data_IF_349074728981
#
_entry.id   IF_349074728981
#
_cell.length_a   1.000
_cell.length_b   1.000
_cell.length_c   1.000
_cell.angle_alpha   90.00
_cell.angle_beta   90.00
_cell.angle_gamma   90.00
#
_symmetry.space_group_name_H-M   'P 1'
#
loop_
_entity.id
_entity.type
_entity.pdbx_description
1 polymer ?
#
# COMPACT_ATOMS: atom_id res chain seq x y z
N UNK A 1 42.62 3.12 2.30
CA UNK A 1 42.06 4.63 1.88
C UNK A 1 40.64 5.23 2.27
N UNK A 2 40.48 6.24 2.92
CA UNK A 2 39.32 6.43 3.04
C UNK A 2 38.50 7.36 1.96
N UNK A 3 37.62 6.27 1.34
CA UNK A 3 36.21 6.65 0.42
C UNK A 3 35.59 8.23 0.81
N UNK A 4 35.63 9.13 -0.13
CA UNK A 4 35.05 10.17 0.72
C UNK A 4 33.54 9.91 0.23
N UNK A 5 33.00 10.59 0.90
CA UNK A 5 31.55 9.66 0.91
C UNK A 5 30.54 11.26 -0.13
N UNK A 6 29.93 11.07 -0.80
CA UNK A 6 29.37 12.06 -1.57
C UNK A 6 28.30 13.01 -1.35
N UNK A 7 28.01 14.09 -0.86
CA UNK A 7 26.65 15.14 -0.76
C UNK A 7 25.37 14.18 -1.11
N UNK A 8 25.40 13.70 -2.18
CA UNK A 8 24.51 12.74 -2.03
C UNK A 8 24.14 11.61 -2.21
N UNK A 9 25.35 10.87 -1.26
CA UNK A 9 25.41 9.71 -0.41
C UNK A 9 24.64 10.00 1.01
N UNK A 10 25.26 11.37 1.26
CA UNK A 10 24.90 11.91 2.55
C UNK A 10 23.14 12.03 2.72
N UNK A 11 22.67 12.68 1.85
CA UNK A 11 21.11 12.99 1.32
C UNK A 11 20.58 11.54 1.21
N UNK A 12 21.10 10.88 0.74
CA UNK A 12 20.62 9.00 0.51
C UNK A 12 20.11 8.47 1.73
N UNK A 13 21.30 8.95 2.89
CA UNK A 13 20.84 7.65 4.15
C UNK A 13 20.41 8.96 5.05
N UNK A 14 20.14 9.83 4.83
CA UNK A 14 19.65 10.79 5.91
C UNK A 14 18.45 10.92 5.90
N UNK A 15 18.02 11.06 4.84
CA UNK A 15 16.35 11.02 4.13
C UNK A 15 14.99 10.36 5.38
N UNK A 16 15.16 9.16 5.86
CA UNK A 16 14.40 8.59 6.33
C UNK A 16 14.90 9.09 7.61
N UNK A 17 15.70 9.00 8.48
CA UNK A 17 15.80 9.39 9.70
C UNK A 17 15.62 10.61 10.10
N UNK A 18 15.69 11.78 9.21
CA UNK A 18 15.23 13.03 9.50
C UNK A 18 14.06 12.98 9.21
N UNK A 19 13.44 12.42 8.43
CA UNK A 19 11.57 12.53 7.81
C UNK A 19 11.14 11.67 9.09
N UNK A 20 11.70 10.67 9.69
CA UNK A 20 11.17 9.64 11.20
C UNK A 20 11.21 10.69 12.40
N UNK A 21 12.00 11.39 12.73
CA UNK A 21 12.66 12.73 13.65
C UNK A 21 11.42 13.74 13.55
N UNK A 22 11.07 14.26 12.03
CA UNK A 22 10.35 15.28 11.97
C UNK A 22 8.97 14.52 12.14
N UNK A 23 8.36 13.78 11.52
CA UNK A 23 7.20 12.94 11.86
C UNK A 23 7.08 12.69 13.20
N UNK A 24 8.03 12.72 13.54
CA UNK A 24 7.14 12.24 15.19
C UNK A 24 6.94 13.95 16.36
N UNK A 25 7.84 14.58 15.57
CA UNK A 25 7.81 15.76 16.08
C UNK A 25 6.31 16.46 15.90
N UNK A 26 6.21 16.19 14.29
CA UNK A 26 4.81 16.42 13.85
C UNK A 26 3.33 16.09 14.21
N UNK A 27 3.96 14.74 15.01
CA UNK A 27 2.65 13.99 15.63
C UNK A 27 2.22 14.11 16.84
N UNK A 28 2.93 15.17 17.62
CA UNK A 28 2.10 16.20 18.82
C UNK A 28 1.22 17.17 18.43
N UNK A 29 1.66 17.59 17.22
CA UNK A 29 0.69 19.00 16.60
C UNK A 29 -0.45 18.33 15.65
N UNK A 30 -0.06 17.27 15.09
CA UNK A 30 -1.49 17.22 13.83
C UNK A 30 -2.18 15.39 14.38
N UNK A 31 -3.41 15.49 14.37
CA UNK A 31 -4.05 14.66 14.85
C UNK A 31 -4.67 13.85 13.38
N UNK A 32 -4.13 13.05 12.68
CA UNK A 32 -4.94 13.17 11.03
C UNK A 32 -5.21 11.29 11.28
N UNK A 33 -6.25 11.31 10.87
CA UNK A 33 -7.09 10.41 10.63
C UNK A 33 -7.19 9.54 9.73
N UNK A 34 -6.20 8.73 9.51
CA UNK A 34 -5.79 7.69 8.18
C UNK A 34 -6.38 6.20 8.06
N UNK A 35 -7.23 6.13 6.93
CA UNK A 35 -8.17 5.03 7.12
C UNK A 35 -7.07 3.81 5.96
N UNK A 36 -6.43 3.08 7.15
CA UNK A 36 -5.96 1.76 6.89
C UNK A 36 -6.24 0.71 5.19
N UNK A 37 -7.33 1.18 5.07
CA UNK A 37 -8.14 0.69 4.07
C UNK A 37 -8.35 0.94 2.77
N UNK A 38 -8.38 2.42 2.96
CA UNK A 38 -8.75 2.98 1.96
C UNK A 38 -7.91 2.53 0.44
N UNK A 39 -8.48 2.63 -0.81
CA UNK A 39 -7.94 1.97 -1.91
C UNK A 39 -6.96 2.46 -2.65
N UNK A 40 -6.74 3.44 -1.83
CA UNK A 40 -4.91 4.29 -2.57
C UNK A 40 -3.91 3.40 -2.09
N UNK A 41 -4.51 2.93 -0.08
CA UNK A 41 -3.03 2.30 0.56
C UNK A 41 -3.29 0.53 -0.02
N UNK A 42 -4.22 0.11 -0.36
CA UNK A 42 -4.67 -1.49 -1.26
C UNK A 42 -3.74 -1.10 -2.78
N UNK A 43 -4.20 -0.37 -3.47
CA UNK A 43 -3.46 -0.88 -4.86
C UNK A 43 -1.84 -0.59 -4.92
N UNK A 44 -1.55 0.91 -3.93
CA UNK A 44 -0.04 1.40 -4.54
C UNK A 44 0.83 1.23 -3.38
N UNK A 45 0.57 1.80 -1.83
CA UNK A 45 0.87 1.26 -0.88
C UNK A 45 1.48 -0.32 -0.89
N UNK A 46 0.71 -1.07 -0.47
CA UNK A 46 0.50 -2.28 -0.07
C UNK A 46 1.33 -3.26 -1.31
N UNK A 47 1.22 -2.61 -2.43
CA UNK A 47 1.94 -3.30 -3.45
C UNK A 47 3.12 -2.03 -3.88
N UNK A 48 3.38 -1.56 -3.21
CA UNK A 48 4.48 -0.74 -3.76
C UNK A 48 5.86 -1.19 -4.21
N UNK A 49 6.28 -2.09 -3.58
CA UNK A 49 7.82 -3.36 -4.31
C UNK A 49 7.29 -2.88 -5.77
N UNK A 50 6.39 -3.57 -6.48
CA UNK A 50 5.52 -4.03 -7.91
C UNK A 50 5.74 -2.19 -8.32
N UNK A 51 5.27 -1.11 -8.11
CA UNK A 51 5.72 -0.27 -8.79
C UNK A 51 6.83 0.07 -8.74
N UNK A 52 7.41 -0.17 -7.07
CA UNK A 52 9.04 0.48 -7.62
C UNK A 52 9.56 -0.09 -8.92
N UNK A 53 9.53 -1.31 -9.17
CA UNK A 53 10.11 -2.36 -9.67
C UNK A 53 10.22 -1.53 -10.82
N UNK A 54 8.61 -1.46 -11.41
CA UNK A 54 7.94 -1.20 -13.20
C UNK A 54 8.83 0.02 -13.35
N UNK A 55 8.62 1.10 -12.17
CA UNK A 55 9.08 2.60 -12.50
C UNK A 55 11.07 2.86 -12.50
N UNK A 56 11.29 1.69 -11.97
CA UNK A 56 13.14 1.87 -11.62
C UNK A 56 13.50 1.24 -12.80
N UNK A 57 12.89 0.20 -13.10
CA UNK A 57 13.62 -0.79 -14.07
C UNK A 57 13.49 0.46 -15.53
N UNK A 58 11.95 0.70 -16.12
CA UNK A 58 12.00 1.13 -16.95
C UNK A 58 12.75 2.68 -17.03
N UNK A 59 12.40 3.48 -16.00
CA UNK A 59 13.58 4.69 -16.14
C UNK A 59 15.39 4.26 -16.53
N UNK A 60 15.52 3.08 -16.02
CA UNK A 60 16.71 2.29 -16.18
C UNK A 60 16.99 1.96 -17.83
N UNK A 61 16.12 1.16 -18.27
CA UNK A 61 16.10 1.00 -19.59
C UNK A 61 15.83 2.30 -20.92
N UNK A 62 15.50 2.92 -20.18
CA UNK A 62 15.25 4.60 -21.07
C UNK A 62 16.16 5.68 -21.02
N UNK A 63 17.40 5.57 -19.87
CA UNK A 63 18.30 6.68 -19.93
C UNK A 63 19.38 6.24 -19.41
N UNK A 64 19.18 4.77 -19.63
CA UNK A 64 21.25 4.19 -19.42
C UNK A 64 20.97 3.39 -20.56
N UNK A 65 20.34 2.61 -21.39
CA UNK A 65 20.09 1.44 -22.01
C UNK A 65 21.29 0.23 -21.37
N UNK A 66 21.00 -0.73 -22.65
CA UNK A 66 21.80 -2.12 -22.14
C UNK A 66 23.19 -2.12 -22.71
N UNK A 67 23.62 -0.57 -23.30
CA UNK A 67 24.95 -0.69 -23.87
C UNK A 67 25.95 -0.70 -23.10
N UNK A 68 25.82 -0.08 -21.93
CA UNK A 68 26.99 0.26 -20.82
C UNK A 68 27.40 -1.22 -20.85
N UNK A 69 28.53 -1.90 -21.00
CA UNK A 69 29.15 -3.12 -20.63
C UNK A 69 29.31 -3.04 -19.00
N UNK A 70 28.44 -4.32 -18.25
CA UNK A 70 29.19 -4.59 -16.59
C UNK A 70 28.16 -3.26 -15.88
N UNK A 71 27.70 -2.15 -15.85
CA UNK A 71 26.98 -1.44 -15.50
C UNK A 71 25.82 -1.72 -15.07
N UNK A 72 24.96 -2.33 -15.77
CA UNK A 72 23.63 -3.19 -15.55
C UNK A 72 23.67 -4.88 -14.54
N UNK A 73 24.99 -5.03 -14.12
CA UNK A 73 24.71 -6.39 -13.36
C UNK A 73 24.87 -5.51 -12.02
N UNK A 74 25.23 -4.37 -11.86
CA UNK A 74 24.99 -3.89 -11.03
C UNK A 74 23.87 -3.40 -10.04
N UNK A 75 23.40 -2.59 -10.94
CA UNK A 75 21.83 -2.60 -10.82
C UNK A 75 20.69 -3.37 -10.38
N UNK A 76 21.26 -4.42 -11.35
CA UNK A 76 20.46 -6.03 -11.01
C UNK A 76 20.78 -6.80 -9.64
N UNK A 77 22.24 -6.46 -9.32
CA UNK A 77 22.35 -7.30 -8.14
C UNK A 77 21.93 -6.42 -6.73
N UNK A 78 22.07 -5.19 -6.52
CA UNK A 78 21.06 -4.05 -5.72
C UNK A 78 19.84 -4.63 -5.40
N UNK A 79 18.77 -4.75 -6.53
CA UNK A 79 17.97 -5.19 -6.70
C UNK A 79 17.19 -6.12 -6.52
N UNK A 80 18.34 -7.38 -6.61
CA UNK A 80 18.35 -8.69 -6.09
C UNK A 80 18.09 -9.13 -4.99
N UNK A 81 19.55 -7.90 -4.13
CA UNK A 81 19.83 -8.17 -2.65
C UNK A 81 18.45 -7.39 -2.07
N UNK A 82 18.24 -6.75 -2.50
CA UNK A 82 17.31 -5.77 -1.75
C UNK A 82 15.59 -6.35 -1.78
N UNK A 83 14.95 -6.94 -3.05
CA UNK A 83 14.10 -7.81 -3.14
C UNK A 83 14.47 -9.30 -1.97
N UNK A 84 15.52 -9.55 -1.92
CA UNK A 84 15.54 -11.12 -1.58
C UNK A 84 15.50 -10.77 0.00
N UNK A 85 16.10 -9.25 0.54
CA UNK A 85 15.54 -8.71 1.82
C UNK A 85 14.18 -8.50 2.34
N UNK A 86 13.98 -8.03 1.35
CA UNK A 86 11.96 -7.98 2.04
C UNK A 86 11.72 -9.26 1.63
N UNK A 87 11.96 -10.16 1.20
CA UNK A 87 11.33 -11.34 0.78
C UNK A 87 11.71 -12.41 2.31
N UNK A 88 13.14 -12.39 2.77
CA UNK A 88 13.15 -12.95 3.66
C UNK A 88 12.41 -11.91 5.11
N UNK A 89 11.95 -10.74 4.87
CA UNK A 89 11.43 -10.10 6.19
C UNK A 89 10.25 -10.05 6.50
N UNK A 90 9.50 -10.30 5.01
CA UNK A 90 8.17 -10.11 4.91
C UNK A 90 7.22 -11.00 4.92
N UNK A 91 7.84 -12.00 4.27
CA UNK A 91 7.30 -13.38 3.61
C UNK A 91 7.45 -14.35 4.52
N UNK A 92 6.72 -15.60 4.54
CA UNK A 92 7.09 -16.63 4.57
C UNK A 92 7.47 -17.66 2.97
N UNK A 93 8.44 -17.74 2.56
CA UNK A 93 8.99 -18.13 1.29
C UNK A 93 9.39 -19.73 1.77
N UNK A 94 9.62 -20.14 2.74
CA UNK A 94 10.24 -21.37 3.22
C UNK A 94 9.49 -22.14 4.01
N UNK A 95 9.27 -22.89 3.58
CA UNK A 95 7.98 -23.69 3.71
C UNK A 95 8.07 -24.24 5.66
N UNK A 96 6.98 -23.78 6.23
CA UNK A 96 7.00 -23.72 7.78
C UNK A 96 7.92 -23.14 8.41
N UNK A 97 8.73 -22.17 7.81
CA UNK A 97 9.33 -20.95 8.64
C UNK A 97 8.47 -19.72 8.52
N UNK A 98 8.27 -18.98 9.91
CA UNK A 98 7.98 -17.71 9.82
C UNK A 98 8.78 -16.75 9.33
N UNK A 99 8.21 -15.63 8.68
CA UNK A 99 9.75 -14.37 8.27
C UNK A 99 9.80 -14.00 9.31
N UNK A 100 11.04 -13.30 9.18
CA UNK A 100 11.64 -12.68 10.32
C UNK A 100 10.81 -11.59 11.19
N UNK A 101 10.17 -10.78 10.30
CA UNK A 101 9.10 -9.66 11.31
C UNK A 101 7.93 -11.00 12.26
N UNK A 102 7.51 -11.49 11.99
CA UNK A 102 6.94 -12.69 12.66
C UNK A 102 7.46 -13.63 14.05
N UNK A 103 8.94 -13.74 13.24
CA UNK A 103 9.92 -14.35 14.33
C UNK A 103 10.04 -13.36 15.68
N UNK A 104 10.65 -11.99 15.58
CA UNK A 104 10.90 -11.12 16.09
C UNK A 104 9.44 -11.19 16.81
N UNK A 105 8.58 -11.36 16.43
CA UNK A 105 6.83 -10.52 17.24
C UNK A 105 6.58 -11.72 18.59
N UNK A 106 7.23 -13.11 18.20
CA UNK A 106 6.60 -13.87 18.70
C UNK A 106 7.85 -14.51 20.05
N UNK A 107 8.83 -14.22 19.90
CA UNK A 107 10.31 -13.86 20.58
C UNK A 107 10.14 -12.95 21.97
N UNK A 108 9.63 -12.05 20.79
CA UNK A 108 9.24 -11.27 22.19
C UNK A 108 7.89 -11.07 23.03
N UNK A 109 7.86 -11.88 23.02
CA UNK A 109 6.12 -12.29 23.56
C UNK A 109 4.62 -12.22 23.15
N UNK A 110 4.74 -12.27 21.59
CA UNK A 110 3.76 -11.42 21.41
C UNK A 110 3.03 -13.41 20.71
N UNK A 111 1.55 -13.30 20.62
CA UNK A 111 0.68 -14.26 20.36
C UNK A 111 -0.24 -14.25 19.43
N UNK A 112 -0.68 -15.50 19.12
CA UNK A 112 -2.81 -15.35 18.45
C UNK A 112 -3.25 -15.37 19.44
N UNK A 113 -4.02 -14.52 19.08
CA UNK A 113 -5.44 -14.57 20.59
C UNK A 113 -6.70 -14.86 20.19
N UNK A 114 -7.69 -15.54 20.65
CA UNK A 114 -8.75 -15.76 19.98
C UNK A 114 -10.15 -14.99 21.51
N UNK A 115 -9.63 -14.00 21.96
CA UNK A 115 -10.96 -13.36 22.79
C UNK A 115 -12.22 -12.96 22.16
N UNK A 116 -12.87 -13.79 21.81
CA UNK A 116 -13.93 -13.48 20.88
C UNK A 116 -14.67 -12.79 21.73
N UNK A 117 -15.48 -13.58 22.55
CA UNK A 117 -16.48 -12.85 23.89
C UNK A 117 -16.07 -11.68 25.01
N UNK A 118 -16.52 -11.10 25.52
CA UNK A 118 -16.22 -10.06 26.23
C UNK A 118 -16.44 -11.14 28.20
N UNK A 119 -15.69 -11.18 28.63
CA UNK A 119 -15.52 -12.07 30.03
C UNK A 119 -16.58 -11.44 31.15
N UNK A 120 -16.79 -10.27 30.92
CA UNK A 120 -17.63 -9.52 31.74
C UNK A 120 -19.26 -9.73 31.60
N UNK A 121 -19.41 -10.06 30.43
CA UNK A 121 -20.81 -9.70 29.63
C UNK A 121 -21.59 -11.53 29.92
N UNK A 122 -21.38 -12.10 31.11
CA UNK A 122 -21.70 -13.35 31.14
C UNK A 122 -23.44 -13.50 30.57
N UNK A 123 -24.59 -12.76 30.32
CA UNK A 123 -25.71 -12.87 30.02
C UNK A 123 -26.33 -12.23 28.93
N UNK A 124 -25.25 -11.66 27.98
CA UNK A 124 -25.47 -10.98 26.94
C UNK A 124 -24.70 -11.38 25.91
N UNK A 125 -23.37 -12.22 26.00
CA UNK A 125 -22.39 -13.16 25.17
C UNK A 125 -22.12 -11.73 23.97
N UNK A 126 -21.60 -10.70 24.49
CA UNK A 126 -21.27 -10.04 23.59
C UNK A 126 -20.18 -9.47 22.65
N UNK A 127 -19.80 -9.58 21.77
CA UNK A 127 -18.79 -9.61 21.15
C UNK A 127 -17.40 -8.53 21.99
N UNK A 128 -16.13 -8.87 22.27
CA UNK A 128 -14.68 -8.28 23.06
C UNK A 128 -14.65 -6.85 21.94
N UNK A 129 -14.67 -6.15 22.89
CA UNK A 129 -14.68 -4.64 21.74
C UNK A 129 -13.24 -4.70 21.19
N UNK A 130 -12.04 -5.50 22.26
CA UNK A 130 -11.12 -5.14 21.92
C UNK A 130 -10.51 -6.34 21.00
N UNK A 131 -11.53 -7.06 20.69
CA UNK A 131 -11.11 -8.24 19.31
C UNK A 131 -11.18 -7.65 18.12
N UNK A 132 -10.21 -7.02 17.38
CA UNK A 132 -9.94 -6.37 16.26
C UNK A 132 -10.19 -4.89 16.28
N UNK A 133 -9.77 -3.79 15.78
CA UNK A 133 -10.27 -2.63 15.68
C UNK A 133 -11.11 -2.28 15.08
N UNK A 134 -11.93 -2.80 13.86
CA UNK A 134 -12.59 -2.42 12.93
C UNK A 134 -14.00 -3.96 13.37
N UNK A 135 -15.19 -3.15 13.41
CA UNK A 135 -16.57 -3.99 13.53
C UNK A 135 -16.28 -4.46 12.02
N UNK A 136 -15.89 -4.47 11.12
CA UNK A 136 -15.82 -5.18 9.32
C UNK A 136 -14.89 -6.10 9.77
N UNK A 137 -13.53 -6.20 10.32
CA UNK A 137 -12.34 -6.64 10.75
C UNK A 137 -12.83 -8.02 11.55
N UNK A 138 -13.98 -7.16 12.86
CA UNK A 138 -14.22 -8.34 13.84
C UNK A 138 -15.26 -9.45 12.85
N UNK A 139 -16.01 -8.97 12.35
CA UNK A 139 -16.89 -9.88 11.56
C UNK A 139 -16.38 -10.87 10.74
N UNK A 140 -15.58 -10.01 9.87
CA UNK A 140 -15.03 -11.42 8.59
C UNK A 140 -13.92 -12.39 9.56
N UNK A 141 -13.44 -11.75 11.05
CA UNK A 141 -12.40 -12.71 11.81
C UNK A 141 -13.67 -14.05 11.83
N UNK A 142 -14.70 -13.68 12.63
CA UNK A 142 -15.93 -14.24 13.01
C UNK A 142 -16.34 -15.46 12.28
N UNK A 143 -16.19 -14.95 10.94
CA UNK A 143 -16.42 -15.93 9.61
C UNK A 143 -15.68 -16.82 9.09
N UNK A 144 -14.18 -16.40 9.36
CA UNK A 144 -13.37 -17.52 9.49
C UNK A 144 -12.98 -18.36 10.74
N UNK A 145 -12.94 -18.27 11.79
CA UNK A 145 -13.29 -19.05 12.66
C UNK A 145 -14.39 -19.85 12.68
N UNK A 146 -15.85 -19.39 12.26
CA UNK A 146 -16.90 -19.88 12.14
C UNK A 146 -16.35 -21.11 11.06
N UNK A 147 -15.86 -21.33 10.17
CA UNK A 147 -15.78 -22.14 9.15
C UNK A 147 -14.87 -23.10 9.90
N UNK A 148 -13.29 -22.52 10.29
CA UNK A 148 -12.70 -23.84 11.29
C UNK A 148 -13.39 -24.66 11.71
N UNK A 149 -13.64 -24.34 12.32
CA UNK A 149 -14.41 -24.91 14.45
C UNK A 149 -15.57 -25.81 13.56
N UNK A 150 -16.22 -25.31 12.20
CA UNK A 150 -16.99 -26.53 11.63
C UNK A 150 -16.21 -27.44 11.08
N UNK A 151 -15.10 -27.62 10.63
CA UNK A 151 -13.93 -28.67 10.21
C UNK A 151 -13.79 -29.75 11.66
N UNK A 152 -14.20 -28.59 12.71
CA UNK A 152 -13.37 -29.44 13.98
C UNK A 152 -15.02 -29.63 15.01
N UNK A 153 -15.75 -30.05 13.91
CA UNK A 153 -17.19 -30.81 14.57
C UNK A 153 -16.92 -32.16 15.28
N UNK A 154 -16.69 -32.68 14.63
CA UNK A 154 -16.41 -34.11 15.29
C UNK A 154 -16.22 -34.42 16.26
N UNK A 155 -15.38 -33.08 17.08
CA UNK A 155 -14.80 -32.99 18.36
C UNK A 155 -15.69 -33.71 19.69
N UNK A 156 -15.48 -34.83 20.47
CA UNK A 156 -16.08 -35.44 21.33
C UNK A 156 -16.89 -34.57 22.66
N UNK A 157 -16.20 -33.41 22.69
CA UNK A 157 -16.85 -32.33 23.39
C UNK A 157 -17.68 -31.56 23.35
N UNK A 158 -19.07 -31.53 23.67
CA UNK A 158 -20.19 -30.73 23.81
C UNK A 158 -19.76 -28.48 23.13
N UNK A 159 -18.29 -28.80 23.54
CA UNK A 159 -17.91 -27.24 23.67
C UNK A 159 -17.69 -26.46 22.37
N UNK A 160 -17.00 -27.64 21.50
CA UNK A 160 -17.12 -27.09 20.01
C UNK A 160 -18.59 -26.73 19.64
N UNK A 161 -19.35 -28.01 19.82
CA UNK A 161 -21.26 -27.32 18.76
C UNK A 161 -21.54 -26.28 20.11
N UNK A 162 -21.62 -26.14 21.33
CA UNK A 162 -21.52 -24.52 21.61
C UNK A 162 -20.69 -23.12 21.10
N UNK A 163 -19.84 -23.38 20.93
CA UNK A 163 -19.07 -22.76 20.56
C UNK A 163 -19.14 -22.37 18.99
N UNK A 164 -19.21 -22.61 18.33
CA UNK A 164 -20.22 -22.96 16.43
C UNK A 164 -21.85 -22.43 16.54
N UNK A 165 -22.33 -22.56 17.47
CA UNK A 165 -23.54 -22.23 17.80
C UNK A 165 -24.04 -20.70 18.43
N UNK A 166 -22.89 -20.26 19.31
CA UNK A 166 -22.67 -19.13 19.73
C UNK A 166 -21.97 -18.16 18.16
N UNK A 167 -20.88 -18.68 17.84
CA UNK A 167 -20.52 -17.82 16.53
C UNK A 167 -21.44 -17.58 15.31
N UNK A 168 -22.13 -18.68 15.15
CA UNK A 168 -23.39 -18.36 14.22
C UNK A 168 -24.25 -17.49 14.51
N UNK A 169 -24.42 -17.37 15.35
CA UNK A 169 -25.47 -16.56 15.86
C UNK A 169 -25.29 -14.86 15.51
N UNK A 170 -23.81 -14.73 15.72
CA UNK A 170 -22.90 -13.22 15.09
C UNK A 170 -22.63 -13.05 14.18
N UNK A 171 -22.68 -14.54 13.16
CA UNK A 171 -22.44 -14.02 11.72
C UNK A 171 -23.62 -14.56 10.91
N UNK A 172 -24.62 -15.23 11.00
CA UNK A 172 -25.88 -15.01 10.58
C UNK A 172 -26.93 -13.54 11.19
N UNK A 173 -26.82 -13.26 12.40
CA UNK A 173 -27.63 -12.91 12.86
C UNK A 173 -29.41 -14.01 13.57
N UNK A 174 -28.78 -14.60 12.97
CA UNK A 174 -30.58 -15.44 13.61
C UNK A 174 -29.80 -16.50 14.86
N UNK A 175 -30.87 -16.33 15.59
CA UNK A 175 -30.85 -17.00 17.19
C UNK A 175 -31.54 -18.63 17.56
N UNK A 176 -31.77 -18.43 16.06
CA UNK A 176 -33.22 -20.06 16.27
C UNK A 176 -31.77 -21.36 16.51
N UNK A 177 -32.22 -21.57 18.48
CA UNK A 177 -31.64 -22.68 18.64
C UNK A 177 -29.82 -22.45 19.30
N UNK A 178 -29.99 -21.29 20.22
CA UNK A 178 -28.89 -21.35 20.96
C UNK A 178 -28.66 -22.49 21.97
N UNK A 179 -27.60 -23.38 21.74
CA UNK A 179 -27.72 -24.58 22.53
C UNK A 179 -27.12 -23.77 24.20
N UNK A 180 -28.00 -24.34 25.36
CA UNK A 180 -28.02 -23.92 26.78
C UNK A 180 -26.80 -24.70 27.23
N UNK A 181 -26.02 -23.82 27.24
CA UNK A 181 -24.57 -24.80 28.23
C UNK A 181 -23.98 -23.93 29.52
N UNK A 182 -23.96 -24.42 30.73
CA UNK A 182 -23.15 -23.85 31.57
C UNK A 182 -21.66 -23.58 31.58
N UNK A 183 -21.70 -22.57 30.39
CA UNK A 183 -20.09 -22.16 29.82
C UNK A 183 -20.14 -20.61 30.31
N UNK A 184 -19.40 -20.02 30.79
CA UNK A 184 -18.86 -18.89 30.91
C UNK A 184 -18.07 -18.33 29.51
N UNK A 185 -18.46 -17.20 28.84
CA UNK A 185 -18.04 -16.27 27.64
C UNK A 185 -16.31 -16.60 27.91
N UNK A 186 -15.73 -16.36 29.27
CA UNK A 186 -14.21 -16.52 29.66
C UNK A 186 -13.89 -18.34 29.22
N UNK A 187 -14.82 -19.29 29.79
CA UNK A 187 -14.55 -20.67 29.08
C UNK A 187 -14.37 -21.03 28.17
N UNK A 188 -15.09 -20.17 27.22
CA UNK A 188 -15.67 -20.52 25.64
C UNK A 188 -14.40 -19.88 25.19
N UNK A 189 -13.54 -18.87 25.53
CA UNK A 189 -12.51 -18.05 24.86
C UNK A 189 -11.17 -18.91 25.24
N UNK A 190 -10.83 -19.57 26.57
CA UNK A 190 -9.89 -19.97 26.49
C UNK A 190 -9.91 -21.51 25.62
N UNK A 191 -10.83 -22.04 25.95
CA UNK A 191 -11.39 -23.02 24.48
C UNK A 191 -10.90 -22.99 23.30
N UNK A 192 -11.48 -22.06 22.96
CA UNK A 192 -11.43 -22.02 21.50
C UNK A 192 -9.53 -21.59 20.99
N UNK A 193 -9.19 -20.55 22.15
CA UNK A 193 -7.75 -20.89 21.67
C UNK A 193 -6.50 -21.59 22.20
N UNK A 194 -7.36 -23.02 23.12
CA UNK A 194 -6.42 -24.07 23.14
C UNK A 194 -6.55 -24.89 21.94
N UNK A 195 -7.72 -25.06 21.71
CA UNK A 195 -8.28 -26.14 20.34
C UNK A 195 -7.63 -25.43 19.28
N UNK A 196 -7.19 -24.23 18.86
CA UNK A 196 -6.84 -23.89 17.77
C UNK A 196 -5.34 -23.57 17.43
N UNK A 197 -4.85 -23.88 18.63
CA UNK A 197 -3.32 -23.85 18.97
C UNK A 197 -3.12 -25.26 18.59
N UNK A 198 -3.95 -26.01 18.53
CA UNK A 198 -3.80 -27.78 19.62
C UNK A 198 -3.40 -28.32 17.94
N UNK A 199 -4.92 -27.72 16.94
CA UNK A 199 -5.01 -28.24 15.85
C UNK A 199 -3.46 -27.77 14.56
N UNK A 200 -3.19 -26.41 14.61
CA UNK A 200 -2.37 -25.73 13.93
C UNK A 200 -1.25 -25.46 14.54
N UNK A 201 0.10 -25.02 14.30
CA UNK A 201 0.99 -24.35 14.71
C UNK A 201 0.79 -23.07 14.37
N UNK A 202 0.77 -22.03 14.78
CA UNK A 202 0.65 -20.66 14.76
C UNK A 202 1.37 -19.82 14.73
N UNK A 203 2.39 -19.84 13.85
CA UNK A 203 3.61 -19.30 14.34
C UNK A 203 3.82 -17.77 12.86
N UNK A 204 3.06 -17.66 12.73
CA UNK A 204 2.80 -16.11 12.09
C UNK A 204 1.38 -15.28 11.81
N UNK A 205 1.72 -13.92 11.76
CA UNK A 205 0.65 -13.50 11.72
C UNK A 205 -0.81 -13.89 10.67
N UNK A 206 -0.43 -14.11 8.91
CA UNK A 206 -0.45 -14.75 8.28
C UNK A 206 -1.59 -15.82 8.82
N UNK A 207 -1.46 -16.96 9.41
CA UNK A 207 -1.54 -17.69 9.83
C UNK A 207 -2.52 -17.68 10.99
N UNK A 208 -2.58 -16.75 11.86
CA UNK A 208 -3.04 -16.65 12.89
C UNK A 208 -4.53 -15.92 12.05
N UNK A 209 -4.09 -14.80 11.18
CA UNK A 209 -5.85 -14.13 10.56
C UNK A 209 -6.22 -15.28 9.94
N UNK A 210 -5.76 -16.18 9.36
CA UNK A 210 -6.25 -17.12 8.31
C UNK A 210 -7.35 -17.45 9.36
N UNK A 211 -7.13 -18.22 10.67
CA UNK A 211 -8.03 -18.72 11.91
C UNK A 211 -9.21 -17.60 12.26
N UNK A 212 -9.06 -17.06 11.86
CA UNK A 212 -9.72 -15.43 12.46
C UNK A 212 -9.45 -14.84 14.12
N UNK A 213 -7.87 -15.21 14.43
CA UNK A 213 -7.16 -15.08 15.63
C UNK A 213 -7.25 -13.10 15.13
N UNK A 214 -6.71 -12.79 16.46
CA UNK A 214 -5.92 -11.43 16.11
C UNK A 214 -4.74 -11.61 16.89
N UNK A 215 -3.34 -10.90 16.35
CA UNK A 215 -2.29 -11.07 17.03
C UNK A 215 -1.66 -10.11 17.63
N UNK A 216 -1.52 -10.34 18.92
CA UNK A 216 -1.60 -9.31 20.39
C UNK A 216 -0.41 -9.09 20.84
N UNK A 217 0.13 -8.26 21.69
CA UNK A 217 1.68 -8.70 22.59
C UNK A 217 2.68 -8.28 22.00
N UNK A 218 4.14 -8.85 22.04
CA UNK A 218 4.94 -8.72 21.22
C UNK A 218 5.69 -7.17 20.52
N UNK A 219 6.81 -7.34 20.02
CA UNK A 219 6.83 -6.02 19.66
C UNK A 219 7.38 -6.35 18.22
N UNK A 220 6.25 -5.60 17.33
CA UNK A 220 6.11 -6.16 15.91
C UNK A 220 6.39 -4.64 15.02
N UNK A 221 8.21 -5.06 14.49
CA UNK A 221 8.59 -4.33 13.53
C UNK A 221 7.84 -3.83 12.37
N UNK A 222 7.97 -2.36 12.01
CA UNK A 222 6.75 -1.89 11.09
C UNK A 222 7.69 -2.13 9.74
N UNK A 223 6.64 -3.05 9.11
CA UNK A 223 6.77 -3.27 7.87
C UNK A 223 6.76 -2.38 6.48
N UNK A 224 6.07 -1.38 7.04
CA UNK A 224 5.42 -0.30 6.53
C UNK A 224 7.02 0.62 6.13
N UNK A 225 7.56 0.87 7.31
CA UNK A 225 8.30 1.89 7.52
C UNK A 225 9.68 1.53 7.09
N UNK A 226 9.99 0.32 7.04
CA UNK A 226 10.82 -1.08 6.60
C UNK A 226 11.01 -1.55 4.89
N UNK A 227 9.68 -1.39 4.26
CA UNK A 227 9.33 -1.45 3.03
C UNK A 227 9.73 -0.26 2.01
N UNK A 228 9.00 0.82 2.64
CA UNK A 228 8.97 2.67 1.74
C UNK A 228 10.37 2.49 1.87
N UNK A 229 11.32 2.37 3.17
CA UNK A 229 12.89 2.80 3.32
C UNK A 229 13.31 2.10 1.84
N UNK A 230 13.11 1.10 2.21
CA UNK A 230 13.74 -0.33 0.92
C UNK A 230 13.29 0.54 -0.78
N UNK A 231 12.58 0.92 -0.62
CA UNK A 231 12.01 1.65 -1.75
C UNK A 231 12.29 2.91 -2.10
N UNK A 232 12.84 3.41 -1.42
CA UNK A 232 13.31 5.11 -1.20
C UNK A 232 14.38 5.26 -1.87
N UNK A 233 15.58 3.94 -0.81
CA UNK A 233 16.77 3.92 -1.30
C UNK A 233 16.64 3.17 -2.47
N UNK A 234 16.24 2.62 -3.10
CA UNK A 234 16.48 2.06 -4.27
C UNK A 234 16.34 3.11 -5.61
N UNK A 235 14.98 4.13 -5.54
CA UNK A 235 14.76 4.75 -6.28
C UNK A 235 15.63 6.14 -6.76
N UNK A 236 15.90 6.51 -5.21
CA UNK A 236 16.85 7.54 -5.01
C UNK A 236 18.46 7.18 -5.78
N UNK A 237 19.11 6.06 -5.13
CA UNK A 237 20.20 5.51 -5.85
C UNK A 237 20.33 4.80 -7.12
N UNK A 238 19.15 4.44 -7.55
CA UNK A 238 19.41 5.03 -9.12
C UNK A 238 19.03 6.50 -10.17
N UNK A 239 18.36 7.42 -9.03
CA UNK A 239 18.01 8.69 -9.70
C UNK A 239 19.51 9.08 -9.62
N UNK A 240 20.27 8.90 -8.70
CA UNK A 240 21.81 9.03 -8.75
C UNK A 240 22.80 8.82 -9.90
N UNK A 241 22.31 7.95 -10.70
CA UNK A 241 23.21 7.01 -11.75
C UNK A 241 22.35 7.84 -12.94
N UNK A 242 21.03 7.74 -13.10
CA UNK A 242 20.77 7.75 -14.26
C UNK A 242 20.02 9.55 -14.53
N UNK A 243 20.20 10.53 -12.98
CA UNK A 243 19.67 11.74 -13.17
C UNK A 243 20.00 12.80 -14.00
N UNK A 244 21.34 12.97 -14.66
CA UNK A 244 21.79 14.09 -15.29
C UNK A 244 21.55 13.79 -16.34
N UNK A 245 21.24 12.51 -17.01
CA UNK A 245 20.94 12.25 -18.39
C UNK A 245 19.48 12.41 -18.24
N UNK A 246 18.83 11.86 -17.54
CA UNK A 246 16.87 11.93 -17.13
C UNK A 246 16.81 13.72 -17.54
N UNK A 247 17.68 14.85 -17.18
CA UNK A 247 17.84 15.97 -17.03
C UNK A 247 17.52 16.93 -17.84
N UNK A 248 18.91 16.34 -18.73
CA UNK A 248 19.24 16.77 -19.57
C UNK A 248 17.92 16.47 -21.08
N UNK A 249 17.57 14.93 -20.77
CA UNK A 249 16.21 14.38 -21.66
C UNK A 249 14.94 15.60 -21.30
N UNK A 250 14.57 15.78 -20.50
CA UNK A 250 13.55 16.85 -20.03
C UNK A 250 14.13 18.68 -20.31
N UNK A 251 14.72 18.75 -20.43
CA UNK A 251 15.21 19.83 -20.96
C UNK A 251 15.53 20.31 -22.44
N UNK A 252 15.60 19.13 -22.92
CA UNK A 252 15.37 19.29 -24.57
C UNK A 252 14.17 18.93 -25.26
N UNK A 253 13.55 18.45 -24.47
CA UNK A 253 11.72 18.33 -25.06
C UNK A 253 11.20 19.75 -24.81
N UNK A 254 11.02 20.78 -25.16
CA UNK A 254 10.88 22.13 -25.49
C UNK A 254 9.72 22.02 -26.30
N UNK A 255 9.74 21.26 -27.61
CA UNK A 255 8.62 21.25 -28.73
C UNK A 255 7.70 20.84 -28.14
N UNK A 256 7.36 19.84 -27.38
CA UNK A 256 6.16 18.81 -26.39
C UNK A 256 5.23 20.52 -26.12
N UNK A 257 5.84 21.27 -25.01
CA UNK A 257 5.22 22.49 -24.50
C UNK A 257 4.38 23.21 -25.79
N UNK A 258 5.54 23.57 -27.13
CA UNK A 258 4.73 24.24 -27.89
C UNK A 258 3.61 23.96 -28.69
N UNK A 259 3.46 22.25 -28.73
CA UNK A 259 2.65 21.51 -29.19
C UNK A 259 1.05 21.67 -28.10
N UNK A 260 1.57 20.88 -27.04
CA UNK A 260 0.29 21.32 -26.14
C UNK A 260 -0.15 22.67 -25.76
N UNK A 261 1.09 23.87 -26.04
CA UNK A 261 0.21 25.01 -26.05
C UNK A 261 -0.44 25.27 -27.27
N UNK A 262 -0.61 25.23 -28.29
CA UNK A 262 -1.09 25.01 -29.86
C UNK A 262 -2.74 24.32 -29.42
N UNK A 263 -2.57 23.26 -29.42
CA UNK A 263 -4.05 22.46 -28.85
C UNK A 263 -4.79 22.96 -27.46
N UNK A 264 -3.98 23.29 -26.29
CA UNK A 264 -4.51 24.02 -25.44
C UNK A 264 -5.36 25.66 -26.11
N UNK A 265 -4.22 26.38 -26.60
CA UNK A 265 -5.13 27.25 -27.61
C UNK A 265 -6.63 27.24 -28.11
N UNK A 266 -6.12 26.30 -29.23
CA UNK A 266 -7.50 25.48 -30.00
C UNK A 266 -8.99 25.49 -29.13
N UNK A 267 -8.31 24.80 -28.07
CA UNK A 267 -9.81 24.50 -27.34
C UNK A 267 -10.24 26.36 -26.59
N UNK A 268 -8.93 26.83 -26.31
CA UNK A 268 -9.56 28.31 -25.65
C UNK A 268 -10.18 29.02 -26.92
N UNK A 269 -9.96 29.04 -28.25
CA UNK A 269 -10.38 29.64 -29.31
C UNK A 269 -11.43 29.32 -30.15
N UNK A 270 -12.02 27.86 -29.44
CA UNK A 270 -13.07 27.15 -30.52
C UNK A 270 -14.10 28.17 -30.24
N UNK A 271 -14.70 28.74 -31.18
CA UNK A 271 -15.85 29.57 -31.24
C UNK A 271 -17.25 29.13 -30.72
N UNK A 272 -17.05 28.37 -29.76
CA UNK A 272 -18.44 27.78 -28.95
C UNK A 272 -19.33 28.66 -28.14
N UNK A 273 -18.59 29.24 -27.19
CA UNK A 273 -19.22 29.66 -26.28
C UNK A 273 -19.58 31.41 -26.96
N UNK A 274 -19.51 32.02 -28.20
CA UNK A 274 -19.26 32.96 -28.67
C UNK A 274 -20.62 32.80 -29.68
N UNK A 275 -20.77 31.91 -30.88
CA UNK A 275 -21.06 31.77 -31.78
C UNK A 275 -22.81 31.80 -31.44
N UNK A 276 -23.05 30.85 -30.36
CA UNK A 276 -24.38 30.44 -30.02
C UNK A 276 -25.23 31.90 -29.58
N UNK A 277 -24.38 32.69 -29.31
CA UNK A 277 -25.35 34.00 -28.40
C UNK A 277 -25.28 35.34 -29.99
N UNK A 278 -25.45 34.47 -31.13
CA UNK A 278 -25.75 35.62 -32.33
C UNK A 278 -26.76 35.27 -32.99
N UNK A 279 -27.43 33.91 -32.48
CA UNK A 279 -28.91 33.60 -33.65
C UNK A 279 -29.95 34.09 -32.77
N UNK A 280 -30.41 35.28 -33.48
CA UNK A 280 -31.43 35.88 -33.11
C UNK A 280 -32.89 35.75 -33.92
N UNK A 281 -32.68 34.64 -34.92
CA UNK A 281 -34.13 34.31 -35.36
C UNK A 281 -34.61 33.31 -35.51
N UNK A 282 -35.80 33.04 -35.56
CA UNK A 282 -37.08 32.39 -34.92
C UNK A 282 -36.73 30.83 -36.06
N UNK A 283 -36.72 29.81 -35.33
CA UNK A 283 -36.59 28.41 -35.96
C UNK A 283 -37.74 27.74 -36.69
N UNK A 284 -38.34 28.08 -37.95
CA UNK A 284 -39.35 27.92 -39.04
C UNK A 284 -38.95 26.55 -39.61
N UNK A 285 -38.22 25.92 -40.20
CA UNK A 285 -37.67 24.77 -41.00
C UNK A 285 -37.07 23.12 -40.62
N UNK A 286 -37.33 22.32 -40.71
CA UNK A 286 -36.50 21.22 -40.31
C UNK A 286 -35.04 21.37 -40.83
N UNK A 287 -34.78 21.99 -41.82
CA UNK A 287 -33.54 22.40 -42.57
C UNK A 287 -32.86 23.29 -40.81
N UNK A 288 -33.43 23.84 -40.37
CA UNK A 288 -32.49 24.91 -39.37
C UNK A 288 -32.68 24.38 -37.88
N UNK A 289 -33.37 22.86 -37.64
CA UNK A 289 -33.21 22.15 -36.58
C UNK A 289 -31.91 21.54 -36.85
N UNK A 290 -31.64 20.91 -37.78
CA UNK A 290 -30.60 19.92 -38.40
C UNK A 290 -28.95 20.91 -37.90
N UNK A 291 -29.20 22.36 -38.35
CA UNK A 291 -28.01 22.98 -38.40
C UNK A 291 -27.93 24.16 -36.84
N UNK A 292 -29.27 23.79 -36.18
CA UNK A 292 -29.12 24.16 -34.58
C UNK A 292 -28.24 22.81 -34.08
N UNK A 293 -28.64 21.61 -34.56
CA UNK A 293 -27.85 20.25 -33.80
C UNK A 293 -26.82 20.38 -34.17
N UNK A 294 -25.88 20.27 -35.35
CA UNK A 294 -25.17 20.63 -35.94
C UNK A 294 -23.84 21.77 -34.98
N UNK A 295 -24.33 22.81 -34.61
CA UNK A 295 -23.81 23.95 -33.83
C UNK A 295 -23.93 23.58 -32.52
N UNK A 296 -24.65 22.30 -32.01
CA UNK A 296 -24.52 21.96 -30.41
C UNK A 296 -23.60 20.54 -30.74
N UNK A 297 -23.93 20.17 -31.68
CA UNK A 297 -22.79 18.30 -30.98
C UNK A 297 -21.43 18.78 -32.16
N UNK A 298 -21.12 19.78 -32.91
CA UNK A 298 -19.50 19.78 -33.58
C UNK A 298 -18.82 20.40 -32.30
N UNK A 299 -19.22 21.36 -31.95
CA UNK A 299 -18.58 21.88 -30.68
C UNK A 299 -17.77 20.98 -29.32
N UNK A 300 -18.52 19.77 -29.03
CA UNK A 300 -18.14 19.27 -28.00
C UNK A 300 -17.27 18.24 -28.54
N UNK A 301 -17.35 17.71 -29.71
CA UNK A 301 -16.75 16.92 -30.71
C UNK A 301 -15.68 17.56 -30.64
N UNK A 302 -14.90 18.53 -31.08
CA UNK A 302 -14.19 19.23 -31.84
C UNK A 302 -13.37 19.66 -30.62
N UNK A 303 -13.72 19.87 -29.13
CA UNK A 303 -13.00 20.03 -28.06
C UNK A 303 -12.76 18.67 -27.94
N UNK A 304 -13.55 17.17 -27.77
CA UNK A 304 -13.51 16.38 -27.31
C UNK A 304 -12.44 15.55 -27.80
N UNK A 305 -11.70 15.95 -29.03
CA UNK A 305 -10.84 15.58 -30.00
C UNK A 305 -9.44 16.02 -29.52
N UNK A 306 -9.37 17.29 -29.75
CA UNK A 306 -8.38 18.46 -28.81
C UNK A 306 -7.64 18.16 -27.05
N UNK A 307 -8.77 17.41 -26.74
CA UNK A 307 -8.64 16.70 -25.11
C UNK A 307 -8.15 15.45 -25.30
N UNK A 308 -8.25 14.89 -26.29
CA UNK A 308 -7.65 13.49 -26.53
C UNK A 308 -6.43 13.59 -27.41
N UNK A 309 -5.84 14.59 -27.97
CA UNK A 309 -4.84 14.46 -28.61
C UNK A 309 -3.73 15.60 -27.30
N UNK A 310 -4.15 16.48 -26.39
CA UNK A 310 -3.75 16.86 -25.23
C UNK A 310 -3.30 15.79 -24.28
N UNK A 311 -4.13 14.63 -24.13
CA UNK A 311 -3.97 13.39 -22.99
C UNK A 311 -3.36 12.68 -23.69
N UNK A 312 -3.31 12.01 -24.80
CA UNK A 312 -2.29 11.24 -25.72
C UNK A 312 -0.59 11.62 -25.84
N UNK A 313 -0.92 13.08 -26.16
CA UNK A 313 0.68 14.02 -26.00
C UNK A 313 1.36 13.82 -24.37
N UNK A 314 0.18 14.01 -23.30
CA UNK A 314 0.62 14.08 -22.17
C UNK A 314 1.08 12.97 -21.79
N UNK A 315 0.27 11.61 -22.07
CA UNK A 315 0.76 10.26 -21.71
C UNK A 315 1.90 9.59 -22.55
N UNK A 316 2.33 9.92 -23.39
CA UNK A 316 3.11 9.79 -24.45
C UNK A 316 4.17 10.34 -23.27
N UNK A 317 4.64 11.90 -23.32
CA UNK A 317 5.75 12.82 -22.65
C UNK A 317 5.73 12.00 -21.10
N UNK A 318 4.99 11.72 -20.77
CA UNK A 318 5.21 11.27 -19.14
C UNK A 318 5.51 9.50 -19.24
N UNK A 319 5.19 9.06 -19.61
CA UNK A 319 5.24 7.43 -19.80
C UNK A 319 6.06 7.05 -20.82
N UNK A 320 6.57 8.03 -21.64
CA UNK A 320 7.81 7.38 -22.64
C UNK A 320 8.63 8.15 -22.88
N UNK A 321 8.73 9.52 -22.98
CA UNK A 321 9.74 9.90 -23.33
C UNK A 321 10.62 10.32 -22.19
N UNK A 322 9.85 10.69 -21.20
CA UNK A 322 10.61 11.41 -19.46
C UNK A 322 9.78 10.50 -18.49
N UNK A 323 9.94 9.09 -18.72
CA UNK A 323 9.68 8.30 -17.36
C UNK A 323 9.83 8.79 -15.85
N UNK A 324 11.37 9.42 -15.73
CA UNK A 324 11.71 10.37 -14.21
C UNK A 324 10.86 10.97 -14.08
N UNK A 325 10.02 11.35 -14.35
CA UNK A 325 8.85 12.08 -13.96
C UNK A 325 8.05 10.66 -13.12
N UNK A 326 7.23 9.59 -13.31
CA UNK A 326 7.35 8.77 -12.54
C UNK A 326 7.87 8.57 -11.04
N UNK A 327 8.84 8.48 -11.40
CA UNK A 327 10.23 8.10 -10.67
C UNK A 327 10.16 8.91 -9.12
N UNK A 328 10.14 10.63 -9.99
CA UNK A 328 10.23 11.65 -8.87
C UNK A 328 8.65 11.38 -8.09
N UNK A 329 7.49 11.25 -8.65
CA UNK A 329 6.07 11.38 -8.11
C UNK A 329 5.83 10.25 -7.31
N UNK A 330 6.65 8.97 -7.88
CA UNK A 330 6.74 7.93 -6.79
C UNK A 330 7.92 8.04 -5.36
N UNK A 331 8.63 8.64 -5.51
CA UNK A 331 9.48 8.91 -4.56
C UNK A 331 9.05 9.88 -3.21
N UNK A 332 8.37 10.55 -3.63
CA UNK A 332 7.60 11.66 -3.23
C UNK A 332 6.00 11.06 -2.61
N UNK A 333 5.54 10.09 -3.30
CA UNK A 333 4.32 9.40 -2.60
C UNK A 333 4.94 8.58 -1.38
N UNK A 334 6.23 7.57 -1.71
CA UNK A 334 6.86 6.91 -0.72
C UNK A 334 7.49 7.94 0.80
N UNK A 335 7.76 9.04 0.38
CA UNK A 335 8.07 9.42 1.27
C UNK A 335 6.82 10.61 1.96
N UNK A 336 5.83 10.75 1.38
CA UNK A 336 4.55 10.63 2.22
C UNK A 336 4.26 9.72 2.89
N UNK A 337 3.88 8.36 2.52
CA UNK A 337 4.08 7.14 2.73
C UNK A 337 4.58 7.28 4.10
N UNK A 338 5.36 7.21 4.03
CA UNK A 338 6.68 7.13 5.30
C UNK A 338 5.98 8.21 6.49
N UNK A 339 5.44 9.56 6.14
CA UNK A 339 5.34 10.15 6.97
C UNK A 339 3.95 10.42 7.47
N UNK A 340 3.35 10.13 7.15
CA UNK A 340 2.12 9.29 7.73
C UNK A 340 2.04 8.08 8.85
N UNK A 341 2.69 7.23 8.17
CA UNK A 341 3.02 6.16 9.39
C UNK A 341 3.78 6.63 10.43
N UNK A 342 4.85 7.60 10.05
CA UNK A 342 5.83 8.28 11.76
C UNK A 342 4.44 8.71 12.52
N UNK A 343 3.30 9.04 11.81
CA UNK A 343 2.85 10.57 12.64
C UNK A 343 1.16 9.04 13.32
N UNK A 344 0.80 8.96 12.74
CA UNK A 344 -0.92 7.93 12.55
C UNK A 344 -0.19 6.51 13.70
N UNK A 345 0.73 5.38 12.63
CA UNK A 345 0.35 4.21 13.04
C UNK A 345 1.91 3.83 14.14
N UNK A 346 1.91 2.77 14.59
CA UNK A 346 2.78 2.08 15.24
C UNK A 346 3.90 2.87 16.80
N UNK A 347 4.16 2.50 17.32
CA UNK A 347 5.23 3.07 18.19
C UNK A 347 6.42 3.75 17.60
N UNK A 348 6.89 4.42 18.27
CA UNK A 348 8.71 4.83 18.01
C UNK A 348 9.90 3.51 17.78
N UNK A 349 9.20 2.40 18.75
CA UNK A 349 10.22 1.51 18.96
C UNK A 349 10.05 0.49 17.95
N UNK A 350 8.72 0.19 17.16
CA UNK A 350 8.40 -0.35 15.94
C UNK A 350 8.92 0.26 14.84
N UNK A 351 8.56 1.49 14.95
CA UNK A 351 9.50 2.40 13.48
C UNK A 351 10.71 2.51 13.42
N UNK A 352 11.54 2.31 14.83
CA UNK A 352 13.11 2.46 14.43
C UNK A 352 13.64 1.23 14.38
N UNK A 353 12.73 0.05 14.70
CA UNK A 353 13.59 -1.31 14.41
C UNK A 353 12.67 -1.56 13.29
N UNK A 354 12.19 -1.12 12.46
CA UNK A 354 11.75 -1.58 10.53
C UNK A 354 12.86 -0.58 10.23
N UNK A 355 13.08 0.49 11.03
CA UNK A 355 14.20 1.22 9.91
C UNK A 355 15.61 0.99 9.63
N UNK A 356 15.94 0.60 10.96
CA UNK A 356 17.20 0.04 11.63
C UNK A 356 17.29 -1.62 10.34
N UNK A 357 16.30 -2.18 10.50
CA UNK A 357 16.42 -3.47 9.52
C UNK A 357 16.66 -3.04 7.92
N UNK A 358 15.83 -1.95 7.72
CA UNK A 358 15.97 -1.66 6.36
C UNK A 358 17.38 -1.01 6.32
N UNK A 359 17.70 -0.62 6.68
CA UNK A 359 19.58 0.21 6.61
C UNK A 359 20.55 -0.58 7.04
N UNK A 360 20.07 -2.02 7.87
CA UNK A 360 21.34 -2.78 7.30
C UNK A 360 21.51 -3.39 5.73
N UNK A 361 20.99 -3.55 5.41
CA UNK A 361 21.03 -4.25 4.12
C UNK A 361 21.45 -2.89 2.62
N UNK A 362 20.69 -2.21 2.59
CA UNK A 362 20.20 -1.07 1.79
C UNK A 362 21.89 -0.41 1.98
N UNK A 363 22.42 0.06 3.16
CA UNK A 363 23.68 0.54 3.12
C UNK A 363 24.79 -0.12 2.95
N UNK A 364 24.65 -1.28 2.96
CA UNK A 364 26.02 -2.65 3.15
C UNK A 364 25.48 -2.10 1.00
N UNK A 365 24.92 -2.55 0.65
CA UNK A 365 24.84 -2.64 -0.92
C UNK A 365 24.90 -1.48 -1.75
N UNK A 366 24.65 -0.43 -0.95
CA UNK A 366 25.45 0.86 -1.66
C UNK A 366 27.02 1.83 -1.48
N UNK A 367 27.23 0.75 -0.39
CA UNK A 367 28.75 1.53 -0.30
C UNK A 367 29.31 0.40 -0.29
N UNK A 368 28.98 -1.04 -1.02
CA UNK A 368 29.58 -1.78 -1.72
C UNK A 368 29.58 -2.59 -3.35
N UNK A 369 28.59 -1.78 -3.34
CA UNK A 369 28.10 -2.51 -4.84
C UNK A 369 28.05 -0.79 -5.90
N UNK A 370 28.98 -0.46 -5.94
CA UNK A 370 28.91 1.10 -6.37
C UNK A 370 29.86 0.67 -7.76
#
# INVERSE_FOLDING_TARGET
MRRKISGYQIFLFSLCPVTLVFGHILSYWLNIDADKDGWFNVYFVKRGWFWTSVVGWWCFIRYRGLQQVGSWKKVLLRYVVLTAWWLFFTQSIISGAAPIMDIVFTLTGGRCNFDVFDPNEILQWKLNEKFHDTVNRRQRSLAKLYNVLKDLKDDPTNMVKHALSRIESWVSENKDQLMEGNYTPGQLNEYIDEILHRWRKINSSNICQSLGGQWIGGHDPSGHIFLITLMSMFLLGELQAIGKRAWRALWKDKAVFEELRAHCIKILTLKTLWGIRTRRSPVNNVGDVRDVLRALVKPPLESAREVYYIVTLLVKYVFWNNPVILLVVLVGMWWWSFLITTIVFHTLWEQLSGLICAYIVATLVYLNIN
#
